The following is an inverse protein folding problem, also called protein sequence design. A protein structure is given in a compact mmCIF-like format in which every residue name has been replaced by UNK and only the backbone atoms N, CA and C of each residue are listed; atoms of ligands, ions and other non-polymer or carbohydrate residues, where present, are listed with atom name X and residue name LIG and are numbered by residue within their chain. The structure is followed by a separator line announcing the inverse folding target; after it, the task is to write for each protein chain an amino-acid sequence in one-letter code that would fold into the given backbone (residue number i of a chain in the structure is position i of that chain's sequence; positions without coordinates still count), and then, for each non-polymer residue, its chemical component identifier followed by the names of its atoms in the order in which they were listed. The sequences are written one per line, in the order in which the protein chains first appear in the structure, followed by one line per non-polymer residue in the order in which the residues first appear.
data_IF_042437793804
#
_entry.id   IF_042437793804
#
_cell.length_a   1.000
_cell.length_b   1.000
_cell.length_c   1.000
_cell.angle_alpha   90.00
_cell.angle_beta   90.00
_cell.angle_gamma   90.00
#
_symmetry.space_group_name_H-M   'P 1'
#
loop_
_entity.id
_entity.type
_entity.pdbx_description
1 polymer ?
#
# COMPACT_ATOMS: atom_id res chain seq x y z
N UNK A 1 16.37 -1.80 -8.96
CA UNK A 1 15.23 -0.71 -8.35
C UNK A 1 14.14 -1.60 -7.88
N UNK A 2 14.26 -1.79 -6.41
CA UNK A 2 12.74 -2.25 -5.99
C UNK A 2 11.40 -1.69 -6.51
N UNK A 3 11.05 -2.70 -7.25
CA UNK A 3 9.73 -2.30 -7.85
C UNK A 3 8.50 -2.63 -6.39
N UNK A 4 7.92 -1.25 -5.90
CA UNK A 4 7.37 -1.58 -4.64
C UNK A 4 6.38 -1.96 -4.74
N UNK A 5 6.74 -3.44 -4.30
CA UNK A 5 5.12 -4.47 -4.43
C UNK A 5 4.37 -4.21 -3.53
N UNK A 6 3.12 -4.76 -3.11
CA UNK A 6 1.85 -4.53 -2.55
C UNK A 6 2.70 -5.35 -0.89
N UNK A 7 3.51 -6.06 -0.82
CA UNK A 7 3.98 -6.78 0.49
C UNK A 7 4.78 -5.87 1.06
N UNK A 8 5.67 -4.83 0.35
CA UNK A 8 6.21 -3.51 0.53
C UNK A 8 5.28 -2.71 0.83
N UNK A 9 4.07 -2.73 0.53
CA UNK A 9 3.69 -1.58 1.36
C UNK A 9 2.65 -1.94 1.99
N UNK A 10 1.96 -3.03 2.54
CA UNK A 10 1.92 -3.59 3.51
C UNK A 10 2.98 -3.46 4.56
N UNK A 11 4.27 -3.64 4.80
CA UNK A 11 5.52 -4.00 5.55
C UNK A 11 5.46 -2.67 6.15
N UNK A 12 5.48 -1.66 5.07
CA UNK A 12 5.40 -0.06 5.40
C UNK A 12 4.34 0.42 6.21
N UNK A 13 3.21 0.05 6.31
CA UNK A 13 2.34 0.43 6.69
C UNK A 13 2.06 0.11 8.03
N UNK A 14 2.54 -1.48 8.49
CA UNK A 14 2.87 -2.24 9.73
C UNK A 14 4.09 -1.17 10.79
N UNK A 15 5.12 -1.01 9.81
CA UNK A 15 6.13 -0.12 10.33
C UNK A 15 5.58 1.35 11.15
N UNK A 16 4.36 1.70 9.68
CA UNK A 16 4.05 3.04 10.74
C UNK A 16 2.95 3.22 11.50
N UNK A 17 2.50 2.01 11.96
CA UNK A 17 1.12 1.66 13.00
C UNK A 17 2.04 1.15 14.21
N UNK A 18 3.40 0.65 14.00
CA UNK A 18 3.79 0.31 15.22
C UNK A 18 4.90 1.46 15.59
N UNK A 19 5.33 2.57 14.84
CA UNK A 19 5.54 3.81 15.44
C UNK A 19 4.33 4.94 16.10
N UNK A 20 3.42 4.58 15.20
CA UNK A 20 2.28 5.49 15.63
C UNK A 20 1.69 5.27 17.21
N UNK A 21 2.40 3.74 17.51
CA UNK A 21 1.69 3.58 19.01
C UNK A 21 2.92 3.90 20.21
N UNK A 22 3.87 4.27 19.99
CA UNK A 22 4.90 4.63 20.76
C UNK A 22 5.36 6.09 21.19
N UNK A 23 4.94 6.14 22.62
CA UNK A 23 4.59 7.06 23.81
C UNK A 23 5.37 8.43 23.53
N UNK A 24 6.76 8.27 22.22
CA UNK A 24 7.76 9.42 22.52
C UNK A 24 7.78 9.79 21.33
N UNK A 25 5.98 9.38 20.07
CA UNK A 25 5.98 10.03 18.99
C UNK A 25 4.80 11.49 19.05
N UNK A 26 4.87 12.60 18.99
CA UNK A 26 4.11 13.31 18.76
C UNK A 26 3.04 13.65 18.26
N UNK A 27 1.77 14.36 18.57
CA UNK A 27 0.95 13.95 17.34
C UNK A 27 1.10 15.06 16.49
N UNK A 28 1.53 15.67 15.77
CA UNK A 28 2.33 16.25 14.63
C UNK A 28 2.76 14.99 13.89
N UNK A 29 3.90 14.88 14.40
CA UNK A 29 4.21 13.14 13.67
C UNK A 29 3.71 11.72 13.54
N UNK A 30 2.54 11.93 14.29
CA UNK A 30 1.56 11.27 13.81
C UNK A 30 0.75 11.32 12.90
N UNK A 31 0.43 12.62 12.94
CA UNK A 31 -0.21 12.94 11.81
C UNK A 31 0.30 13.13 10.33
N UNK A 32 1.90 13.47 10.46
CA UNK A 32 2.30 13.19 9.20
C UNK A 32 2.99 11.81 8.99
N UNK A 33 2.80 10.72 9.73
CA UNK A 33 2.41 8.93 9.08
C UNK A 33 1.26 8.49 8.82
N UNK A 34 0.09 9.29 9.47
CA UNK A 34 -1.06 9.11 9.11
C UNK A 34 -1.58 9.19 7.59
N UNK A 35 -1.25 10.48 7.40
CA UNK A 35 -0.95 11.10 5.97
C UNK A 35 -0.10 9.92 4.93
N UNK A 36 0.96 9.44 5.30
CA UNK A 36 1.85 8.68 4.39
C UNK A 36 1.04 7.50 4.03
N UNK A 37 0.51 6.90 5.75
CA UNK A 37 -0.05 5.92 5.63
C UNK A 37 -1.60 6.34 4.59
N UNK A 38 -2.17 6.74 4.51
CA UNK A 38 -3.24 6.71 3.27
C UNK A 38 -2.32 6.57 1.78
N UNK A 39 -1.73 7.59 1.79
CA UNK A 39 -1.03 7.29 0.28
C UNK A 39 -0.31 6.04 -0.21
N UNK A 40 0.11 5.30 0.87
CA UNK A 40 0.62 3.38 0.58
C UNK A 40 -0.63 3.00 0.58
N UNK A 41 -1.85 3.10 1.01
CA UNK A 41 -2.72 2.63 1.02
C UNK A 41 -3.42 2.88 -0.58
N UNK A 42 -3.50 4.56 -1.02
CA UNK A 42 -3.91 4.44 -2.13
C UNK A 42 -3.15 3.79 -3.19
N UNK A 43 -1.94 3.80 -3.05
CA UNK A 43 -1.25 3.12 -4.63
C UNK A 43 -1.13 1.42 -4.37
N UNK A 44 -1.18 0.80 -3.04
CA UNK A 44 -1.77 -0.50 -3.09
C UNK A 44 -3.32 -0.80 -3.75
N UNK A 45 -4.17 0.27 -3.53
CA UNK A 45 -5.32 -0.09 -4.19
C UNK A 45 -5.31 0.09 -5.50
N UNK A 46 -4.33 0.86 -6.40
CA UNK A 46 -4.31 1.09 -8.00
C UNK A 46 -3.18 0.06 -8.48
N UNK A 47 -2.54 -0.80 -7.31
CA UNK A 47 -1.40 -1.57 -8.21
C UNK A 47 -2.65 -3.13 -7.96
N UNK A 48 -3.68 -2.98 -7.07
CA UNK A 48 -4.41 -3.97 -7.52
C UNK A 48 -5.29 -4.16 -8.45
N UNK A 49 -5.93 -3.06 -8.43
CA UNK A 49 -6.63 -2.89 -9.61
C UNK A 49 -6.17 -3.02 -10.96
N UNK A 50 -4.70 -2.69 -10.93
CA UNK A 50 -3.92 -3.23 -12.19
C UNK A 50 -3.44 -4.39 -12.40
N UNK A 51 -3.82 -5.29 -11.15
CA UNK A 51 -3.31 -6.93 -11.23
C UNK A 51 -4.88 -7.16 -11.98
N UNK A 52 -6.11 -7.34 -11.07
CA UNK A 52 -7.43 -7.48 -11.88
C UNK A 52 -7.78 -7.37 -12.89
N UNK A 53 -7.22 -6.36 -13.51
CA UNK A 53 -7.34 -5.90 -15.13
C UNK A 53 -6.23 -6.91 -15.73
N UNK A 54 -5.14 -6.75 -15.47
CA UNK A 54 -4.30 -8.20 -15.92
C UNK A 54 -5.08 -9.52 -16.29
N UNK A 55 -5.87 -9.69 -15.37
CA UNK A 55 -6.21 -11.06 -14.79
C UNK A 55 -7.37 -11.09 -16.02
N UNK A 56 -8.24 -9.98 -16.09
CA UNK A 56 -9.55 -10.03 -16.92
C UNK A 56 -9.06 -10.07 -18.57
N UNK A 57 -8.40 -9.42 -18.84
CA UNK A 57 -7.26 -9.74 -20.28
C UNK A 57 -7.08 -11.21 -20.59
N UNK A 58 -6.48 -11.76 -19.67
CA UNK A 58 -6.04 -12.73 -19.43
C UNK A 58 -7.41 -13.83 -20.07
N UNK A 59 -8.15 -13.64 -18.93
CA UNK A 59 -9.50 -14.51 -19.07
C UNK A 59 -10.54 -14.49 -20.43
N UNK A 60 -10.32 -13.28 -20.45
CA UNK A 60 -11.31 -12.51 -22.19
C UNK A 60 -10.17 -13.40 -22.74
N UNK A 61 -8.83 -13.23 -23.17
CA UNK A 61 -7.94 -14.18 -24.30
C UNK A 61 -7.87 -15.73 -24.39
N UNK A 62 -8.69 -16.45 -23.19
CA UNK A 62 -8.43 -17.92 -23.25
C UNK A 62 -9.13 -18.70 -23.49
N UNK A 63 -10.65 -17.82 -23.93
CA UNK A 63 -12.05 -18.17 -24.58
C UNK A 63 -12.23 -17.99 -25.75
N UNK A 64 -11.25 -17.94 -26.59
CA UNK A 64 -11.06 -17.76 -28.13
C UNK A 64 -10.18 -18.97 -28.69
#
# INVERSE_FOLDING_TARGET
MAKNNIEENFKELDEILEKMQDEEVSLDESFEMYKKGIEIVKNSNEQIEKIEKQIEVLEENTEE
#
